data_IF_280468256790
#
_entry.id   IF_280468256790
#
_cell.length_a   1.000
_cell.length_b   1.000
_cell.length_c   1.000
_cell.angle_alpha   90.00
_cell.angle_beta   90.00
_cell.angle_gamma   90.00
#
_symmetry.space_group_name_H-M   'P 1'
#
loop_
_entity.id
_entity.type
_entity.pdbx_description
1 polymer ?
#
# COMPACT_ATOMS: atom_id res chain seq x y z
N UNK A 1 -12.79 -23.95 -0.14
CA UNK A 1 -11.62 -23.10 -0.74
C UNK A 1 -12.49 -22.54 -2.29
N UNK A 2 -12.75 -23.14 -3.67
CA UNK A 2 -13.31 -23.17 -4.74
C UNK A 2 -13.97 -22.02 -4.54
N UNK A 3 -14.61 -22.21 -3.95
CA UNK A 3 -16.07 -20.88 -4.12
C UNK A 3 -15.38 -19.17 -3.83
N UNK A 4 -14.74 -19.26 -2.72
CA UNK A 4 -13.79 -18.06 -2.14
C UNK A 4 -12.51 -17.28 -3.77
N UNK A 5 -12.03 -18.50 -4.25
CA UNK A 5 -11.11 -18.05 -5.23
C UNK A 5 -12.25 -17.47 -6.33
N UNK A 6 -13.36 -18.69 -6.65
CA UNK A 6 -14.35 -17.54 -7.54
C UNK A 6 -14.68 -16.35 -7.13
N UNK A 7 -15.54 -15.98 -6.48
CA UNK A 7 -15.75 -14.90 -5.59
C UNK A 7 -14.59 -13.88 -6.02
N UNK A 8 -13.51 -13.79 -5.41
CA UNK A 8 -12.54 -12.97 -5.71
C UNK A 8 -11.74 -12.89 -6.83
N UNK A 9 -11.86 -13.83 -7.76
CA UNK A 9 -11.53 -13.43 -9.46
C UNK A 9 -12.54 -12.98 -9.96
N UNK A 10 -13.95 -13.18 -9.46
CA UNK A 10 -14.87 -12.19 -10.50
C UNK A 10 -15.13 -10.90 -9.93
N UNK A 11 -14.23 -10.53 -8.88
CA UNK A 11 -14.45 -9.57 -8.53
C UNK A 11 -15.91 -8.67 -7.52
N UNK A 12 -15.67 -7.60 -7.05
CA UNK A 12 -16.70 -6.97 -6.39
C UNK A 12 -16.25 -5.19 -6.44
N UNK A 13 -17.74 -4.56 -6.01
CA UNK A 13 -17.05 -2.77 -5.35
C UNK A 13 -16.21 -2.79 -4.37
N UNK A 14 -14.68 -1.95 -4.91
CA UNK A 14 -13.75 -2.29 -4.27
C UNK A 14 -14.41 -1.65 -2.75
N UNK A 15 -15.44 -0.32 -2.48
CA UNK A 15 -15.81 -0.65 -1.61
C UNK A 15 -16.44 -1.10 -0.57
N UNK A 16 -16.44 -2.01 -0.82
CA UNK A 16 -17.18 -3.57 -0.19
C UNK A 16 -15.99 -4.60 0.67
N UNK A 17 -14.32 -4.08 0.14
CA UNK A 17 -13.82 -4.80 0.41
C UNK A 17 -13.15 -4.78 1.74
N UNK A 18 -13.18 -3.07 2.59
CA UNK A 18 -13.74 -2.93 4.35
C UNK A 18 -14.74 -4.22 4.56
N UNK A 19 -15.99 -4.11 4.46
CA UNK A 19 -16.47 -4.65 5.30
C UNK A 19 -16.21 -6.66 5.12
N UNK A 20 -16.20 -6.65 4.06
CA UNK A 20 -16.04 -8.17 3.66
C UNK A 20 -14.72 -8.65 4.77
N UNK A 21 -14.03 -7.94 4.50
CA UNK A 21 -12.78 -8.10 5.78
C UNK A 21 -13.41 -7.89 7.06
N UNK A 22 -13.40 -7.07 7.41
CA UNK A 22 -14.15 -7.30 8.76
C UNK A 22 -15.38 -8.36 8.69
N UNK A 23 -16.01 -8.65 8.22
CA UNK A 23 -17.45 -9.35 8.64
C UNK A 23 -17.13 -10.52 8.68
N UNK A 24 -16.42 -11.42 7.85
CA UNK A 24 -15.47 -12.51 7.07
C UNK A 24 -14.85 -13.36 7.80
N UNK A 25 -14.63 -14.35 9.00
CA UNK A 25 -13.43 -14.31 10.02
C UNK A 25 -12.63 -15.28 9.26
N UNK A 26 -13.17 -16.07 8.17
CA UNK A 26 -12.57 -17.42 7.33
C UNK A 26 -11.99 -16.75 6.03
N UNK A 27 -11.75 -15.21 6.32
CA UNK A 27 -11.02 -13.94 4.80
C UNK A 27 -9.51 -14.47 4.96
N UNK A 28 -8.69 -15.05 6.17
CA UNK A 28 -7.07 -15.36 5.77
C UNK A 28 -6.93 -16.29 4.96
N UNK A 29 -7.98 -17.13 4.35
CA UNK A 29 -7.21 -18.07 3.62
C UNK A 29 -7.52 -17.70 2.15
N UNK A 30 -7.33 -16.35 2.05
CA UNK A 30 -7.63 -15.26 0.52
C UNK A 30 -6.15 -15.13 0.30
N UNK A 31 -5.70 -15.02 1.86
CA UNK A 31 -3.84 -14.72 1.33
C UNK A 31 -3.18 -15.56 0.22
N UNK A 32 -3.86 -17.45 0.40
CA UNK A 32 -3.21 -17.86 -0.50
C UNK A 32 -3.15 -18.02 -2.24
N UNK A 33 -3.74 -16.90 -2.46
CA UNK A 33 -4.18 -16.76 -4.13
C UNK A 33 -4.11 -15.63 -4.00
N UNK A 34 -3.51 -14.51 -3.36
CA UNK A 34 -3.28 -13.24 -3.39
C UNK A 34 -2.16 -13.12 -4.50
N UNK A 35 -0.93 -13.89 -4.99
CA UNK A 35 -0.55 -13.99 -5.26
C UNK A 35 -0.86 -13.99 -7.20
N UNK A 36 -1.75 -14.51 -7.47
CA UNK A 36 -2.07 -14.91 -8.54
C UNK A 36 -3.28 -13.88 -8.77
N UNK A 37 -4.23 -13.17 -8.08
CA UNK A 37 -4.78 -12.40 -7.82
C UNK A 37 -4.42 -10.64 -8.65
N UNK A 38 -3.13 -10.70 -7.86
CA UNK A 38 -2.77 -9.26 -7.95
C UNK A 38 -1.58 -9.67 -9.79
N UNK A 39 -2.03 -10.77 -10.21
CA UNK A 39 -1.11 -11.06 -11.62
C UNK A 39 -1.94 -11.09 -12.65
N UNK A 40 -2.94 -10.38 -12.46
CA UNK A 40 -4.53 -10.47 -13.48
C UNK A 40 -4.41 -9.91 -14.51
N UNK A 41 -4.63 -10.05 -15.75
CA UNK A 41 -4.29 -9.38 -17.03
C UNK A 41 -5.33 -7.58 -17.17
N UNK A 42 -6.25 -7.49 -16.69
CA UNK A 42 -6.89 -6.64 -16.30
C UNK A 42 -6.60 -5.64 -15.48
N UNK A 43 -6.36 -4.50 -15.42
CA UNK A 43 -5.98 -3.90 -14.41
C UNK A 43 -6.82 -3.54 -13.25
N UNK A 44 -8.32 -3.67 -13.48
CA UNK A 44 -9.24 -3.32 -12.40
C UNK A 44 -9.15 -4.45 -11.60
N UNK A 45 -9.15 -5.87 -12.02
CA UNK A 45 -9.34 -6.82 -11.08
C UNK A 45 -7.42 -7.04 -10.67
N UNK A 46 -6.98 -6.73 -10.83
CA UNK A 46 -4.97 -6.60 -10.76
C UNK A 46 -5.25 -5.08 -9.28
N UNK A 47 -5.73 -4.51 -9.46
CA UNK A 47 -6.13 -3.26 -8.61
C UNK A 47 -6.97 -3.60 -7.32
N UNK A 48 -8.44 -4.52 -7.61
CA UNK A 48 -9.09 -4.96 -6.70
C UNK A 48 -7.95 -6.04 -5.93
N UNK A 49 -7.09 -6.85 -6.29
CA UNK A 49 -6.51 -7.92 -5.68
C UNK A 49 -5.17 -7.11 -4.94
N UNK A 50 -4.91 -6.08 -5.24
CA UNK A 50 -4.00 -5.56 -4.77
C UNK A 50 -4.78 -5.07 -3.12
N UNK A 51 -6.10 -4.08 -3.53
CA UNK A 51 -6.71 -3.60 -2.40
C UNK A 51 -7.19 -4.51 -1.27
N UNK A 52 -7.60 -5.24 -1.72
CA UNK A 52 -7.98 -6.75 -1.03
C UNK A 52 -6.92 -7.61 0.07
N UNK A 53 -5.46 -7.39 -0.94
CA UNK A 53 -3.87 -8.04 0.13
C UNK A 53 -3.79 -6.72 1.32
N UNK A 54 -4.08 -5.46 1.23
CA UNK A 54 -3.40 -4.25 1.58
C UNK A 54 -4.20 -4.56 2.89
N UNK A 55 -5.76 -4.27 2.65
CA UNK A 55 -6.83 -4.67 3.58
C UNK A 55 -6.54 -5.93 4.61
N UNK A 56 -6.31 -7.06 3.86
CA UNK A 56 -5.92 -8.13 4.64
C UNK A 56 -4.37 -8.00 5.27
N UNK A 57 -3.48 -7.47 5.06
CA UNK A 57 -2.12 -7.08 5.94
C UNK A 57 -2.49 -6.41 7.02
N UNK A 58 -3.45 -5.32 6.87
CA UNK A 58 -3.62 -4.42 8.06
C UNK A 58 -4.41 -5.26 8.98
N UNK A 59 -5.36 -6.26 8.58
CA UNK A 59 -6.14 -6.89 9.62
C UNK A 59 -5.24 -7.92 10.26
N UNK A 60 -4.62 -8.45 9.05
CA UNK A 60 -3.77 -9.68 10.23
C UNK A 60 -2.22 -9.72 9.51
N UNK A 61 -1.48 -8.74 10.49
CA UNK A 61 -0.22 -8.63 9.98
C UNK A 61 0.80 -9.06 10.44
N UNK A 62 0.59 -10.05 10.16
CA UNK A 62 1.69 -11.86 10.57
C UNK A 62 2.93 -11.66 9.09
N UNK A 63 3.79 -12.64 10.08
CA UNK A 63 4.95 -12.59 9.25
C UNK A 63 4.74 -13.56 7.69
N UNK A 64 3.90 -14.32 7.16
CA UNK A 64 3.24 -14.50 5.48
C UNK A 64 2.70 -13.29 5.07
N UNK A 65 1.56 -12.71 5.69
CA UNK A 65 1.24 -11.23 5.27
C UNK A 65 2.25 -10.48 4.72
N UNK A 66 3.49 -10.21 5.70
CA UNK A 66 4.79 -9.55 5.30
C UNK A 66 5.53 -9.73 3.86
N UNK A 67 5.82 -11.50 3.91
CA UNK A 67 6.58 -11.78 2.73
C UNK A 67 5.68 -11.78 1.70
N UNK A 68 4.18 -11.81 1.74
CA UNK A 68 3.31 -11.67 0.49
C UNK A 68 3.35 -10.14 0.34
N UNK A 69 3.44 -9.57 0.92
CA UNK A 69 3.47 -7.75 0.84
C UNK A 69 5.07 -7.49 0.15
N UNK A 70 5.95 -7.70 0.39
CA UNK A 70 7.32 -7.32 0.11
C UNK A 70 7.60 -8.56 -1.55
N UNK A 71 7.02 -9.17 -1.63
CA UNK A 71 7.31 -10.03 -2.63
C UNK A 71 5.65 -9.47 -3.78
N UNK A 72 4.83 -9.01 -3.50
CA UNK A 72 3.32 -9.74 -4.61
C UNK A 72 3.08 -8.51 -4.96
N UNK A 73 2.64 -8.02 -3.23
CA UNK A 73 1.49 -6.84 -2.77
C UNK A 73 2.09 -5.10 -3.50
N UNK A 74 3.37 -5.22 -3.17
CA UNK A 74 4.22 -3.59 -2.63
C UNK A 74 4.87 -3.20 -4.29
N UNK A 75 5.32 -4.86 -4.99
CA UNK A 75 5.78 -4.41 -6.33
C UNK A 75 4.86 -4.04 -7.03
N UNK A 76 3.78 -4.26 -6.95
CA UNK A 76 2.51 -4.65 -7.94
C UNK A 76 2.05 -3.12 -8.04
N UNK A 77 1.28 -2.17 -6.60
CA UNK A 77 1.41 -0.88 -6.17
C UNK A 77 2.27 0.09 -6.84
N UNK A 78 3.91 0.08 -6.74
CA UNK A 78 4.42 0.17 -7.58
C UNK A 78 4.89 0.38 -8.96
N UNK A 79 4.16 -0.65 -9.47
CA UNK A 79 3.88 -1.07 -11.06
C UNK A 79 2.88 0.17 -11.95
N UNK A 80 1.64 -0.11 -10.87
CA UNK A 80 0.64 0.88 -10.97
C UNK A 80 1.11 2.28 -11.21
N UNK A 81 2.00 2.47 -9.83
CA UNK A 81 2.12 4.04 -10.03
C UNK A 81 3.47 4.45 -11.21
N UNK A 82 4.06 3.88 -11.57
CA UNK A 82 5.15 4.10 -12.18
C UNK A 82 4.91 2.79 -13.49
N UNK A 83 4.42 2.83 -14.67
CA UNK A 83 4.33 1.64 -15.46
C UNK A 83 5.78 1.10 -15.97
N UNK A 84 5.61 0.47 -16.57
CA UNK A 84 7.24 0.01 -17.18
C UNK A 84 6.66 0.43 -18.97
N UNK A 85 8.08 1.02 -19.25
CA UNK A 85 8.18 1.53 -20.72
C UNK A 85 8.12 0.79 -21.53
N UNK A 86 8.11 1.00 -22.62
CA UNK A 86 8.07 -0.19 -23.44
C UNK A 86 9.28 -0.51 -24.00
N UNK A 87 10.49 0.26 -23.31
CA UNK A 87 11.69 -0.44 -23.71
C UNK A 87 12.17 -1.59 -22.11
N UNK A 88 11.09 -1.89 -20.95
CA UNK A 88 11.52 -2.65 -20.09
C UNK A 88 12.16 -1.68 -18.90
N UNK A 89 11.71 -0.29 -18.69
CA UNK A 89 12.26 0.23 -18.09
C UNK A 89 11.53 1.01 -17.16
N UNK A 90 11.40 1.23 -15.68
CA UNK A 90 10.34 1.80 -15.23
C UNK A 90 10.25 3.30 -15.63
N UNK A 91 8.85 3.40 -15.86
CA UNK A 91 8.57 5.19 -16.57
C UNK A 91 9.05 6.34 -15.65
N UNK A 92 10.06 6.97 -15.89
CA UNK A 92 10.57 7.83 -14.96
C UNK A 92 9.54 8.91 -14.81
N UNK A 93 8.12 9.30 -15.07
CA UNK A 93 7.42 10.26 -14.70
C UNK A 93 5.97 9.10 -14.35
N UNK A 94 5.00 9.66 -13.51
CA UNK A 94 4.12 9.09 -13.15
C UNK A 94 3.24 9.41 -14.33
N UNK A 95 2.20 8.39 -14.19
CA UNK A 95 1.27 8.31 -15.68
C UNK A 95 -0.28 8.41 -14.63
N UNK A 96 -1.13 9.54 -14.63
CA UNK A 96 -2.15 9.99 -14.05
C UNK A 96 -3.35 8.47 -14.69
N UNK A 97 -4.13 7.87 -14.13
CA UNK A 97 -5.02 7.14 -14.13
C UNK A 97 -5.89 6.99 -12.98
N UNK A 98 -7.18 6.23 -13.31
CA UNK A 98 -8.29 6.03 -12.31
C UNK A 98 -7.69 4.81 -11.57
N UNK A 99 -7.04 3.87 -12.28
CA UNK A 99 -6.09 2.88 -11.30
C UNK A 99 -5.26 2.82 -9.82
N UNK A 100 -4.84 3.88 -10.70
CA UNK A 100 -3.61 4.60 -9.67
C UNK A 100 -4.51 5.46 -8.42
N UNK A 101 -5.63 6.18 -8.77
CA UNK A 101 -6.37 7.03 -7.71
C UNK A 101 -6.75 5.50 -6.73
N UNK A 102 -7.14 5.12 -7.57
CA UNK A 102 -7.90 3.52 -6.33
C UNK A 102 -6.60 2.98 -5.73
N UNK A 103 -5.52 2.95 -5.68
CA UNK A 103 -4.50 2.44 -5.70
C UNK A 103 -4.56 3.14 -4.81
N UNK A 104 -3.92 4.21 -4.70
CA UNK A 104 -3.24 5.01 -3.24
C UNK A 104 -3.10 4.71 -2.11
N UNK A 105 -4.74 4.50 -1.76
CA UNK A 105 -5.43 3.92 -0.42
C UNK A 105 -4.77 2.42 0.10
N UNK A 106 -4.11 1.87 -1.01
CA UNK A 106 -3.86 0.63 -0.73
C UNK A 106 -2.17 0.81 0.23
N UNK A 107 -1.71 1.59 -0.16
CA UNK A 107 -0.34 2.47 0.19
C UNK A 107 0.23 2.65 1.91
N UNK A 108 -1.19 3.17 2.01
CA UNK A 108 -1.35 3.59 3.52
C UNK A 108 -1.74 2.77 4.64
N UNK A 109 -2.81 1.32 3.63
CA UNK A 109 -2.83 0.27 4.10
C UNK A 109 -1.27 -0.64 4.72
N UNK A 110 -0.87 -0.53 3.92
CA UNK A 110 0.62 -1.51 4.07
C UNK A 110 1.32 0.05 4.98
N UNK A 111 0.94 0.68 4.58
CA UNK A 111 2.21 1.48 5.86
C UNK A 111 2.13 1.05 7.27
N UNK A 112 0.11 1.41 7.49
CA UNK A 112 -0.18 0.76 8.99
C UNK A 112 -0.14 -0.52 9.57
N UNK A 113 -0.39 -1.46 7.87
CA UNK A 113 0.19 -3.17 8.50
C UNK A 113 1.77 -3.13 8.82
N UNK A 114 2.71 -2.89 8.37
CA UNK A 114 4.08 -2.69 8.26
C UNK A 114 4.82 -1.69 7.64
N UNK A 115 4.88 -0.53 8.99
CA UNK A 115 5.58 0.83 9.40
C UNK A 115 6.88 0.45 8.85
N UNK A 116 7.79 -0.23 8.47
CA UNK A 116 8.80 0.41 7.84
C UNK A 116 8.63 0.31 6.23
N UNK A 117 7.92 0.06 5.49
CA UNK A 117 7.94 0.48 4.25
C UNK A 117 7.56 1.98 4.17
N UNK A 118 6.91 2.16 4.74
CA UNK A 118 6.32 3.99 5.14
C UNK A 118 7.85 5.05 4.71
N UNK A 119 8.99 4.66 4.74
CA UNK A 119 9.90 5.98 4.32
C UNK A 119 9.98 5.45 2.69
N UNK A 120 10.06 4.24 2.05
CA UNK A 120 9.58 3.76 1.09
C UNK A 120 8.77 4.28 0.19
N UNK A 121 7.47 4.23 0.46
CA UNK A 121 6.26 4.68 0.38
C UNK A 121 6.12 6.22 0.44
N UNK A 122 6.58 7.15 0.96
CA UNK A 122 6.50 8.29 1.20
C UNK A 122 7.33 8.51 -0.36
N UNK A 123 8.66 8.35 -0.49
CA UNK A 123 9.30 8.21 -1.92
C UNK A 123 8.34 8.31 -2.71
N UNK A 124 7.75 7.22 -3.02
CA UNK A 124 6.91 6.99 -4.03
C UNK A 124 6.48 7.83 -4.14
N UNK A 125 5.54 8.46 -3.03
CA UNK A 125 4.65 9.20 -2.93
C UNK A 125 5.00 10.89 -3.50
N UNK A 126 6.19 11.23 -2.59
CA UNK A 126 6.86 12.39 -3.97
C UNK A 126 7.51 12.23 -5.03
N UNK A 127 8.02 11.05 -5.69
CA UNK A 127 7.83 10.40 -6.69
C UNK A 127 6.71 10.96 -7.95
N UNK A 128 5.69 10.60 -7.02
CA UNK A 128 4.40 10.59 -8.07
C UNK A 128 3.93 11.79 -8.52
N UNK A 129 3.96 12.82 -7.11
CA UNK A 129 4.08 14.49 -7.46
C UNK A 129 4.57 14.93 -8.29
N UNK A 130 5.58 14.60 -8.24
CA UNK A 130 7.29 15.15 -9.02
C UNK A 130 6.56 14.72 -10.58
N UNK A 131 5.60 14.04 -10.86
CA UNK A 131 5.78 13.58 -12.24
C UNK A 131 3.75 14.10 -12.70
N UNK A 132 3.50 14.63 -11.85
CA UNK A 132 1.68 15.71 -11.82
C UNK A 132 1.99 17.27 -12.47
N UNK A 133 1.48 17.01 -13.83
CA UNK A 133 1.07 18.73 -13.97
C UNK A 133 0.65 19.59 -12.35
N UNK A 134 1.21 20.78 -12.51
CA UNK A 134 0.42 21.24 -11.88
C UNK A 134 -0.35 22.26 -11.72
N UNK A 135 -1.38 22.11 -10.41
CA UNK A 135 -2.70 22.45 -10.83
C UNK A 135 -3.09 23.69 -11.50
N UNK A 136 -1.87 24.80 -11.33
CA UNK A 136 -1.88 26.14 -11.74
C UNK A 136 -1.77 26.01 -13.65
N UNK A 137 -1.52 24.89 -13.50
CA UNK A 137 -1.35 24.93 -15.38
C UNK A 137 -2.94 24.59 -15.99
N UNK A 138 -3.38 24.40 -15.11
CA UNK A 138 -4.90 24.27 -15.95
C UNK A 138 -6.12 25.21 -15.48
N UNK A 139 -5.41 26.24 -15.16
CA UNK A 139 -6.54 27.86 -14.71
C UNK A 139 -6.55 28.30 -16.04
N UNK A 140 -8.11 28.43 -16.42
CA UNK A 140 -8.92 29.18 -17.99
C UNK A 140 -8.66 28.17 -18.82
N UNK A 141 -8.81 26.56 -18.60
CA UNK A 141 -9.32 25.59 -19.76
C UNK A 141 -10.53 25.35 -19.14
N UNK A 142 -11.50 24.74 -19.72
CA UNK A 142 -12.59 24.23 -19.62
C UNK A 142 -12.57 22.90 -19.07
N UNK A 143 -13.36 22.19 -18.27
CA UNK A 143 -13.65 21.16 -17.88
C UNK A 143 -13.45 20.14 -18.24
N UNK A 144 -11.90 19.46 -18.53
CA UNK A 144 -11.91 18.35 -19.14
C UNK A 144 -11.86 16.88 -17.86
N UNK A 145 -12.40 15.85 -18.59
CA UNK A 145 -11.95 14.83 -17.34
C UNK A 145 -10.91 14.13 -17.14
N UNK A 146 -9.59 14.74 -17.58
CA UNK A 146 -8.16 14.92 -17.48
C UNK A 146 -7.94 16.09 -16.05
N UNK A 147 -8.38 17.04 -16.20
CA UNK A 147 -7.76 18.00 -14.98
C UNK A 147 -9.16 17.37 -13.65
N UNK A 148 -9.90 16.56 -13.91
CA UNK A 148 -10.84 16.18 -12.67
C UNK A 148 -10.20 14.62 -12.07
N UNK A 149 -9.13 14.13 -12.95
CA UNK A 149 -8.27 13.13 -12.66
C UNK A 149 -7.15 13.31 -11.73
N UNK A 150 -6.94 14.71 -12.64
CA UNK A 150 -5.55 15.49 -11.72
C UNK A 150 -5.76 15.68 -10.24
N UNK A 151 -6.66 16.58 -10.25
CA UNK A 151 -7.12 17.34 -9.19
C UNK A 151 -7.44 16.65 -7.93
N UNK A 152 -7.89 15.65 -8.73
CA UNK A 152 -8.43 14.09 -7.68
C UNK A 152 -7.46 13.48 -7.03
N UNK A 153 -6.49 12.97 -8.03
CA UNK A 153 -5.48 12.24 -7.88
C UNK A 153 -4.16 13.27 -6.62
N UNK A 154 -4.06 14.59 -6.75
CA UNK A 154 -3.19 15.56 -5.87
C UNK A 154 -4.41 15.74 -4.33
N UNK A 155 -5.18 15.81 -4.17
CA UNK A 155 -6.13 15.17 -3.31
C UNK A 155 -5.90 13.89 -2.37
N UNK A 156 -5.70 12.93 -3.47
CA UNK A 156 -5.69 11.52 -2.95
C UNK A 156 -4.57 11.43 -2.45
N UNK A 157 -3.40 12.17 -2.98
CA UNK A 157 -1.73 11.70 -2.67
C UNK A 157 -1.76 12.46 -1.52
N UNK A 158 -2.21 13.56 -1.29
CA UNK A 158 -1.58 14.14 -0.12
C UNK A 158 -2.38 14.11 1.00
N UNK A 159 -3.69 13.35 1.17
CA UNK A 159 -4.48 12.61 2.09
C UNK A 159 -3.77 11.67 2.51
N UNK A 160 -3.26 10.68 1.33
CA UNK A 160 -2.46 9.46 1.82
C UNK A 160 -0.91 9.92 2.39
N UNK A 161 -0.05 10.30 2.32
CA UNK A 161 0.56 10.88 2.55
C UNK A 161 0.65 11.40 3.84
N UNK A 162 -0.04 11.95 4.39
CA UNK A 162 0.04 12.73 5.66
C UNK A 162 -0.61 11.55 6.41
N UNK A 163 -1.13 11.04 6.24
CA UNK A 163 -1.41 9.45 6.92
C UNK A 163 -0.51 8.81 7.05
N UNK A 164 0.18 8.14 6.18
CA UNK A 164 1.51 7.26 5.85
C UNK A 164 2.85 8.20 7.39
N UNK A 165 3.04 9.47 7.03
CA UNK A 165 3.93 10.29 7.74
C UNK A 165 3.73 9.84 9.25
N UNK A 166 2.64 10.00 9.44
CA UNK A 166 1.65 9.96 10.98
C UNK A 166 2.30 8.06 11.25
N UNK A 167 2.12 7.15 10.61
CA UNK A 167 2.52 6.19 10.82
C UNK A 167 4.20 5.53 10.98
N UNK A 168 4.90 6.53 10.45
CA UNK A 168 6.66 6.51 10.13
C UNK A 168 6.91 7.45 11.80
N UNK A 169 6.10 8.45 11.90
CA UNK A 169 6.54 9.05 13.46
C UNK A 169 6.20 8.22 14.33
N UNK A 170 5.14 7.06 14.42
CA UNK A 170 4.36 6.65 15.43
C UNK A 170 5.60 5.25 15.51
N UNK A 171 6.43 5.49 14.63
CA UNK A 171 7.20 4.22 14.70
C UNK A 171 8.92 4.47 15.32
N UNK A 172 9.24 5.97 14.77
CA UNK A 172 10.14 6.58 15.69
C UNK A 172 10.15 7.06 16.92
N UNK A 173 9.11 7.47 17.59
CA UNK A 173 8.75 7.40 18.72
C UNK A 173 8.45 5.83 19.56
N UNK A 174 8.19 5.17 18.87
CA UNK A 174 8.12 3.84 19.75
C UNK A 174 9.49 3.22 19.84
N UNK A 175 10.62 3.16 18.78
CA UNK A 175 11.77 2.88 18.72
C UNK A 175 12.79 4.19 20.02
N UNK A 176 12.05 4.94 19.89
CA UNK A 176 13.07 5.95 20.86
C UNK A 176 12.54 5.56 22.13
N UNK A 177 11.08 5.38 22.97
CA UNK A 177 10.86 4.94 24.16
C UNK A 177 11.34 3.49 24.29
N UNK A 178 11.75 2.83 23.62
CA UNK A 178 12.53 1.66 23.28
C UNK A 178 13.75 1.21 23.99
N UNK A 179 14.43 2.91 23.37
CA UNK A 179 16.02 3.04 23.53
C UNK A 179 16.06 3.55 24.62
N UNK A 180 14.75 4.43 25.18
CA UNK A 180 15.09 4.83 26.66
C UNK A 180 14.33 4.20 27.83
N UNK A 181 14.14 3.06 27.79
CA UNK A 181 13.75 2.40 28.87
C UNK A 181 12.23 2.63 29.78
N UNK A 182 11.56 2.83 28.93
CA UNK A 182 9.96 2.88 29.88
C UNK A 182 9.25 1.94 29.51
N UNK A 183 8.89 1.02 30.91
CA UNK A 183 8.50 -0.70 31.12
C UNK A 183 7.16 -0.36 30.68
N UNK A 184 6.21 1.09 30.16
CA UNK A 184 4.72 0.57 30.32
C UNK A 184 4.12 0.03 28.90
N UNK A 185 5.29 -0.39 27.72
CA UNK A 185 4.59 -0.74 26.54
C UNK A 185 4.23 -2.00 25.88
N UNK A 186 3.98 -2.88 26.77
CA UNK A 186 4.45 -4.25 26.60
C UNK A 186 3.16 -5.17 25.99
N UNK A 187 2.26 -4.73 25.96
CA UNK A 187 1.00 -5.46 25.96
C UNK A 187 0.13 -5.83 24.66
N UNK A 188 0.08 -4.67 24.01
CA UNK A 188 -0.49 -4.52 22.69
C UNK A 188 0.70 -4.51 21.26
N UNK A 189 2.04 -4.86 21.66
CA UNK A 189 2.55 -4.38 20.98
C UNK A 189 3.30 -5.87 20.25
N UNK A 190 3.34 -6.72 21.04
CA UNK A 190 4.65 -7.91 20.76
C UNK A 190 5.05 -8.23 20.11
N UNK A 191 3.56 -8.71 18.87
CA UNK A 191 3.53 -9.27 17.50
C UNK A 191 4.36 -8.40 16.07
N UNK A 192 3.48 -7.33 16.48
CA UNK A 192 4.57 -6.09 15.59
C UNK A 192 5.51 -5.38 15.56
N UNK A 193 5.86 -5.51 17.11
CA UNK A 193 6.88 -5.04 17.43
C UNK A 193 8.53 -6.09 17.01
N UNK A 194 8.60 -7.61 17.60
CA UNK A 194 9.14 -8.62 17.15
C UNK A 194 9.16 -9.09 15.60
N UNK A 195 8.67 -8.42 14.77
CA UNK A 195 8.47 -8.32 13.28
C UNK A 195 9.53 -7.45 13.14
N UNK A 196 9.61 -5.82 13.49
CA UNK A 196 9.93 -4.84 13.35
C UNK A 196 11.32 -4.71 14.12
N UNK A 197 11.68 -5.77 14.90
CA UNK A 197 13.12 -5.95 16.15
C UNK A 197 13.61 -7.40 15.06
N UNK A 198 12.95 -8.17 14.70
CA UNK A 198 13.70 -9.32 13.39
C UNK A 198 14.43 -8.72 12.35
N UNK A 199 13.70 -7.47 11.59
CA UNK A 199 13.98 -7.04 10.36
C UNK A 199 15.38 -5.65 10.63
N UNK A 200 15.64 -4.71 12.09
CA UNK A 200 16.17 -4.15 12.50
C UNK A 200 17.66 -4.70 12.57
N UNK A 201 17.57 -6.04 13.27
CA UNK A 201 18.81 -6.95 13.55
C UNK A 201 19.09 -7.42 12.60
N UNK A 202 18.26 -7.83 11.69
CA UNK A 202 18.65 -8.29 10.33
C UNK A 202 19.39 -7.35 8.99
N UNK A 203 18.94 -6.08 9.14
CA UNK A 203 20.04 -5.21 8.55
C UNK A 203 20.63 -4.82 9.32
N UNK A 204 20.61 -4.85 10.98
CA UNK A 204 22.49 -4.71 11.67
C UNK A 204 23.50 -5.54 11.10
N UNK A 205 22.86 -7.33 11.13
CA UNK A 205 24.02 -7.94 10.64
C UNK A 205 23.99 -8.19 9.24
N UNK A 206 23.69 -7.51 8.34
CA UNK A 206 23.79 -7.46 7.28
C UNK A 206 25.43 -6.13 6.63
N UNK A 207 25.29 -5.63 7.61
CA UNK A 207 26.71 -4.28 8.03
C UNK A 207 27.52 -4.50 8.53
N UNK A 208 27.93 -5.91 9.15
CA UNK A 208 28.97 -6.20 9.29
C UNK A 208 30.17 -7.50 8.81
#
# INVERSE_FOLDING_TARGET
>A
MILAKILHFQTYSTELIPIVVDLIPSLYIVLGFVPELTRQPQVDKQVFGILLACYLCEKYPLENYLMTAEKYVLPRLMKIAFPITKEGHPSPTCMPSEALVQAIPGFVHLARAFPHFGPQILRAFDNIAKGLPQPKEFIGQESSSKIILVLHLHKVLKDSRDLVQVEVDKMDQSLFSLLHGTEYGLIYHQRRILLVMRQALGIIQSIQ
#
